data_IF_706830125450
#
_entry.id   IF_706830125450
#
_cell.length_a   1.000
_cell.length_b   1.000
_cell.length_c   1.000
_cell.angle_alpha   90.00
_cell.angle_beta   90.00
_cell.angle_gamma   90.00
#
_symmetry.space_group_name_H-M   'P 1'
#
loop_
_entity.id
_entity.type
_entity.pdbx_description
1 polymer ?
#
# COMPACT_ATOMS: atom_id res chain seq x y z
N UNK A 1 -11.00 -1.54 3.26
CA UNK A 1 -12.27 -1.11 2.73
C UNK A 1 -12.30 0.26 1.91
N UNK A 2 -12.64 -0.34 0.58
CA UNK A 2 -12.33 0.81 -0.84
C UNK A 2 -13.74 1.33 -0.63
N UNK A 3 -13.95 2.68 -0.75
CA UNK A 3 -15.05 3.55 -0.86
C UNK A 3 -14.90 4.65 -2.02
N UNK A 4 -15.77 3.98 -3.08
CA UNK A 4 -16.03 4.60 -4.28
C UNK A 4 -16.93 5.93 -3.56
N UNK A 5 -17.61 5.77 -3.40
CA UNK A 5 -18.69 7.29 -2.72
C UNK A 5 -17.53 8.40 -2.43
N UNK A 6 -16.56 8.05 -1.64
CA UNK A 6 -15.54 9.12 -1.45
C UNK A 6 -14.79 9.29 -2.36
N UNK A 7 -14.18 8.97 -3.46
CA UNK A 7 -13.30 8.91 -4.42
C UNK A 7 -14.10 10.00 -4.93
N UNK A 8 -15.56 9.64 -5.58
CA UNK A 8 -16.39 10.46 -6.29
C UNK A 8 -16.60 11.73 -6.38
N UNK A 9 -16.87 11.81 -4.39
CA UNK A 9 -16.73 13.11 -4.08
C UNK A 9 -15.49 13.98 -3.81
N UNK A 10 -14.54 13.15 -3.89
CA UNK A 10 -13.15 14.02 -4.03
C UNK A 10 -12.60 14.73 -5.45
N UNK A 11 -13.01 13.32 -6.45
CA UNK A 11 -12.57 13.69 -7.43
C UNK A 11 -13.17 13.95 -8.97
N UNK A 12 -14.88 13.75 -8.56
CA UNK A 12 -15.51 13.55 -9.69
C UNK A 12 -15.37 12.32 -10.62
N UNK A 13 -14.70 11.65 -10.63
CA UNK A 13 -14.30 10.44 -11.25
C UNK A 13 -15.72 9.25 -11.37
N UNK A 14 -15.62 8.36 -12.75
CA UNK A 14 -16.68 7.64 -12.13
C UNK A 14 -15.97 6.03 -11.91
N UNK A 15 -16.87 5.32 -11.62
CA UNK A 15 -16.49 3.51 -11.00
C UNK A 15 -15.75 2.98 -11.96
N UNK A 16 -15.92 3.25 -13.43
CA UNK A 16 -14.53 2.28 -14.12
C UNK A 16 -13.13 3.07 -14.31
N UNK A 17 -13.39 4.52 -14.23
CA UNK A 17 -11.86 5.01 -14.01
C UNK A 17 -11.34 4.93 -12.71
N UNK A 18 -12.32 4.93 -11.31
CA UNK A 18 -12.04 4.27 -10.35
C UNK A 18 -11.27 2.80 -10.35
N UNK A 19 -12.05 1.70 -10.66
CA UNK A 19 -11.85 0.37 -11.03
C UNK A 19 -10.48 0.06 -11.26
N UNK A 20 -9.90 1.39 -12.36
CA UNK A 20 -8.65 1.00 -13.26
C UNK A 20 -7.33 2.05 -12.55
N UNK A 21 -7.51 2.29 -11.23
CA UNK A 21 -6.61 3.06 -10.63
C UNK A 21 -6.47 2.02 -9.11
N UNK A 22 -7.70 1.60 -8.86
CA UNK A 22 -7.71 0.17 -8.38
C UNK A 22 -6.57 -1.04 -8.41
N UNK A 23 -6.88 -1.49 -10.02
CA UNK A 23 -6.17 -2.28 -10.87
C UNK A 23 -4.56 -1.90 -10.86
N UNK A 24 -4.50 -0.72 -10.91
CA UNK A 24 -2.40 0.01 -11.33
C UNK A 24 -2.37 -0.41 -10.11
N UNK A 25 -3.09 -0.18 -8.79
CA UNK A 25 -2.67 -0.12 -7.34
C UNK A 25 -2.29 -1.70 -7.21
N UNK A 26 -3.00 -2.54 -7.60
CA UNK A 26 -3.00 -4.06 -7.29
C UNK A 26 -2.05 -4.57 -8.12
N UNK A 27 -1.79 -4.18 -9.42
CA UNK A 27 -0.52 -4.15 -9.53
C UNK A 27 0.74 -4.23 -9.67
N UNK A 28 0.94 -2.84 -8.90
CA UNK A 28 2.18 -2.60 -8.09
C UNK A 28 2.28 -3.20 -7.15
N UNK A 29 1.45 -3.29 -6.05
CA UNK A 29 1.10 -4.19 -4.59
C UNK A 29 1.96 -5.81 -5.21
N UNK A 30 1.57 -5.79 -6.96
CA UNK A 30 2.21 -7.39 -6.84
C UNK A 30 3.68 -7.08 -6.86
N UNK A 31 4.12 -6.10 -7.70
CA UNK A 31 5.50 -5.66 -8.47
C UNK A 31 6.21 -5.48 -7.36
N UNK A 32 6.03 -4.49 -6.41
CA UNK A 32 6.78 -3.43 -5.36
C UNK A 32 6.74 -4.49 -4.36
N UNK A 33 5.93 -4.55 -3.81
CA UNK A 33 5.87 -5.99 -2.60
C UNK A 33 6.97 -6.78 -2.40
N UNK A 34 7.31 -7.41 -3.39
CA UNK A 34 8.08 -8.41 -3.32
C UNK A 34 9.90 -7.75 -3.18
N UNK A 35 9.92 -6.63 -3.81
CA UNK A 35 11.19 -5.78 -3.50
C UNK A 35 10.89 -5.04 -2.18
N UNK A 36 10.22 -4.80 -1.76
CA UNK A 36 10.19 -3.76 -0.26
C UNK A 36 10.38 -5.06 0.79
N UNK A 37 10.53 -6.21 0.97
CA UNK A 37 10.86 -7.31 1.56
C UNK A 37 11.53 -7.91 1.50
N UNK A 38 12.55 -7.77 -0.15
CA UNK A 38 13.61 -7.95 -0.10
C UNK A 38 14.63 -7.12 0.20
N UNK A 39 14.53 -5.93 -0.40
CA UNK A 39 15.02 -4.77 0.49
C UNK A 39 15.04 -4.99 2.14
N UNK A 40 14.23 -5.27 3.13
CA UNK A 40 14.19 -5.47 4.62
C UNK A 40 15.20 -6.89 4.74
N UNK A 41 15.00 -7.80 4.16
CA UNK A 41 16.04 -8.61 4.09
C UNK A 41 17.40 -8.55 4.30
N UNK A 42 17.51 -7.53 3.45
CA UNK A 42 18.77 -6.79 2.77
C UNK A 42 19.66 -5.95 4.16
N UNK A 43 18.38 -5.12 5.10
CA UNK A 43 18.78 -4.11 5.72
C UNK A 43 18.98 -3.01 5.16
N UNK A 44 18.23 -2.57 3.94
CA UNK A 44 19.09 -1.54 2.95
C UNK A 44 17.44 -0.94 3.40
N UNK A 45 17.77 0.21 5.04
CA UNK A 45 16.66 1.01 5.53
C UNK A 45 16.50 1.80 3.88
N UNK A 46 17.76 2.96 3.42
CA UNK A 46 17.19 3.72 3.14
C UNK A 46 16.55 3.70 1.57
N UNK A 47 16.56 2.61 1.13
CA UNK A 47 15.58 1.80 -0.08
C UNK A 47 14.51 1.49 0.67
N UNK A 48 14.35 0.88 1.78
CA UNK A 48 13.19 0.27 2.74
C UNK A 48 12.32 1.37 2.35
N UNK A 49 13.02 2.56 2.96
CA UNK A 49 12.18 4.43 3.33
C UNK A 49 11.73 4.58 1.87
N UNK A 50 12.48 4.56 0.42
CA UNK A 50 11.97 5.03 -0.78
C UNK A 50 10.99 3.81 -1.35
N UNK A 51 11.19 2.85 -1.23
CA UNK A 51 10.10 1.78 -1.43
C UNK A 51 8.60 1.81 -0.65
N UNK A 52 8.68 1.97 0.44
CA UNK A 52 7.09 2.44 1.62
C UNK A 52 6.82 3.45 0.78
N UNK A 53 7.69 4.65 0.85
CA UNK A 53 6.93 6.03 -0.22
C UNK A 53 6.34 5.79 -0.73
N UNK A 54 7.09 4.90 -2.15
CA UNK A 54 6.02 4.70 -3.38
C UNK A 54 4.79 4.50 -3.23
N UNK A 55 4.41 3.35 -2.58
CA UNK A 55 3.43 2.37 -2.16
C UNK A 55 2.36 3.03 -1.45
N UNK A 56 2.89 4.45 -0.33
CA UNK A 56 2.11 4.80 0.10
C UNK A 56 1.17 5.69 -0.83
N UNK A 57 2.22 6.45 -1.39
CA UNK A 57 1.26 8.09 -2.07
C UNK A 57 -0.12 7.56 -2.98
N UNK A 58 0.15 6.13 -3.67
CA UNK A 58 -1.27 5.99 -5.10
C UNK A 58 -2.24 4.92 -3.35
N UNK A 59 -1.75 4.37 -2.13
CA UNK A 59 -2.93 4.06 -1.17
C UNK A 59 -3.46 5.29 -0.40
N UNK A 60 -3.05 6.37 -0.38
CA UNK A 60 -3.41 7.64 -0.09
C UNK A 60 -4.28 8.77 -0.68
N UNK A 61 -4.39 8.13 -2.01
CA UNK A 61 -5.00 9.19 -3.39
C UNK A 61 -6.53 7.72 -3.89
N UNK A 62 -6.28 6.91 -3.23
CA UNK A 62 -7.11 5.73 -3.22
C UNK A 62 -7.69 5.64 -2.17
N UNK A 63 -7.86 6.40 -1.04
CA UNK A 63 -8.06 5.92 0.41
C UNK A 63 -8.22 5.03 1.28
N UNK A 64 -6.93 4.17 0.56
CA UNK A 64 -6.85 2.96 1.27
C UNK A 64 -6.36 3.18 3.25
N UNK A 65 -6.70 3.61 3.61
CA UNK A 65 -6.13 4.15 5.00
C UNK A 65 -5.22 3.71 5.47
N UNK A 66 -5.54 2.13 5.66
CA UNK A 66 -4.60 1.09 6.59
C UNK A 66 -3.46 0.85 5.92
N UNK A 67 -3.65 0.43 4.78
CA UNK A 67 -2.17 0.67 3.68
C UNK A 67 -1.39 1.55 3.46
N UNK A 68 -2.04 2.77 3.25
CA UNK A 68 -1.29 3.92 3.40
C UNK A 68 -0.73 4.16 4.55
N UNK A 69 -1.42 3.89 5.91
CA UNK A 69 -0.60 4.14 7.06
C UNK A 69 0.36 3.44 7.70
N UNK A 70 0.51 2.03 7.21
CA UNK A 70 1.60 0.97 7.18
C UNK A 70 2.66 0.94 6.64
N UNK A 71 2.38 2.03 5.23
CA UNK A 71 3.63 2.50 4.36
C UNK A 71 4.54 3.19 4.71
N UNK A 72 3.16 4.36 5.60
CA UNK A 72 3.84 5.57 6.35
C UNK A 72 4.95 4.91 7.83
N UNK A 73 4.09 4.12 8.25
CA UNK A 73 5.03 3.61 9.60
C UNK A 73 6.60 2.71 8.96
N UNK A 74 6.50 2.25 8.24
CA UNK A 74 7.40 1.41 7.88
C UNK A 74 8.66 2.14 6.42
N UNK A 75 8.08 3.58 6.07
CA UNK A 75 9.14 5.29 5.81
C UNK A 75 9.60 5.33 6.83
N UNK A 76 8.55 5.81 7.84
CA UNK A 76 9.44 6.84 9.24
C UNK A 76 10.42 6.14 9.55
N UNK A 77 9.80 4.98 9.89
CA UNK A 77 10.80 3.78 11.05
C UNK A 77 12.31 3.64 10.26
N UNK A 78 12.21 3.08 8.99
CA UNK A 78 13.63 3.06 8.02
C UNK A 78 14.10 4.08 7.78
N UNK A 79 13.72 5.72 7.89
CA UNK A 79 14.05 6.41 7.75
C UNK A 79 14.80 6.86 8.76
N UNK A 80 14.55 6.89 10.33
CA UNK A 80 14.69 7.88 11.33
C UNK A 80 15.95 6.74 12.10
N UNK A 81 15.07 5.92 13.03
CA UNK A 81 16.14 4.80 14.44
C UNK A 81 15.11 3.47 13.43
N UNK A 82 15.89 2.74 12.76
CA UNK A 82 14.89 1.58 11.99
C UNK A 82 15.38 0.06 13.36
N UNK A 83 13.65 -0.21 13.61
CA UNK A 83 13.62 -1.28 14.33
C UNK A 83 13.19 -2.59 13.43
N UNK A 84 14.29 -3.37 13.75
CA UNK A 84 14.09 -4.46 12.15
C UNK A 84 12.59 -5.44 12.40
N UNK A 85 12.30 -5.75 13.88
CA UNK A 85 10.84 -6.56 14.27
C UNK A 85 10.12 -5.76 14.44
N UNK A 86 9.85 -4.46 14.15
CA UNK A 86 8.36 -3.24 14.13
C UNK A 86 8.74 -3.35 12.37
N UNK A 87 9.57 -3.38 11.66
CA UNK A 87 9.68 -3.45 10.19
C UNK A 87 8.96 -4.57 9.65
N UNK A 88 9.38 -5.64 10.03
CA UNK A 88 9.15 -6.95 9.96
C UNK A 88 7.60 -7.31 10.48
N UNK A 89 7.05 -6.97 11.48
CA UNK A 89 5.75 -6.92 11.78
C UNK A 89 5.06 -6.07 10.87
N UNK A 90 4.99 -4.68 10.76
CA UNK A 90 4.72 -4.22 9.37
C UNK A 90 4.38 -4.73 8.23
N UNK A 91 5.14 -5.33 7.86
CA UNK A 91 5.53 -5.83 6.53
C UNK A 91 4.54 -7.08 6.52
N UNK A 92 4.39 -8.22 7.85
CA UNK A 92 2.96 -9.62 7.71
C UNK A 92 1.85 -8.36 8.25
N UNK A 93 1.57 -7.55 8.47
CA UNK A 93 0.63 -6.68 8.18
C UNK A 93 0.42 -6.09 6.83
N UNK A 94 1.33 -5.38 6.33
CA UNK A 94 1.12 -5.06 4.40
C UNK A 94 0.31 -6.49 3.56
N UNK A 95 1.15 -7.36 4.08
CA UNK A 95 0.58 -8.92 3.41
C UNK A 95 -0.83 -9.13 3.60
N UNK A 96 -1.14 -9.06 4.85
CA UNK A 96 -2.32 -9.24 5.49
C UNK A 96 -3.51 -8.01 4.87
N UNK A 97 -3.23 -6.86 4.78
CA UNK A 97 -4.49 -5.87 4.45
C UNK A 97 -4.04 -5.97 2.73
N UNK A 98 -3.11 -6.32 2.60
CA UNK A 98 -2.58 -6.37 0.78
C UNK A 98 -4.22 -7.70 0.28
N UNK A 99 -3.72 -8.52 0.63
CA UNK A 99 -4.74 -9.80 0.38
C UNK A 99 -6.51 -8.99 1.03
N UNK A 100 -6.45 -8.35 1.82
CA UNK A 100 -8.32 -7.80 2.46
C UNK A 100 -8.47 -7.08 1.39
N UNK A 101 -7.76 -5.97 0.34
CA UNK A 101 -7.69 -5.51 -0.44
C UNK A 101 -7.98 -6.09 -1.95
N UNK A 102 -6.96 -7.11 -2.18
CA UNK A 102 -7.41 -7.55 -3.19
C UNK A 102 -8.78 -8.76 -3.39
N UNK A 103 -8.75 -9.22 -1.70
CA UNK A 103 -10.57 -9.74 -1.74
C UNK A 103 -12.12 -8.61 -2.18
N UNK A 104 -11.70 -7.62 -1.56
CA UNK A 104 -12.40 -6.17 -1.78
C UNK A 104 -12.83 -5.49 -3.05
N UNK A 105 -11.90 -5.89 -3.75
CA UNK A 105 -11.00 -5.60 -4.97
C UNK A 105 -12.45 -6.44 -6.28
N UNK A 106 -12.01 -7.47 -5.95
CA UNK A 106 -12.93 -8.55 -6.61
C UNK A 106 -14.64 -8.49 -6.17
N UNK A 107 -14.59 -8.90 -5.08
CA UNK A 107 -16.38 -8.54 -4.93
C UNK A 107 -16.59 -7.02 -5.25
N UNK A 108 -16.30 -5.87 -5.52
CA UNK A 108 -16.35 -4.59 -5.90
C UNK A 108 -16.14 -4.60 -7.42
N UNK A 109 -15.75 -5.61 -8.10
CA UNK A 109 -15.98 -6.13 -9.43
C UNK A 109 -16.99 -6.67 -10.13
N UNK A 110 -17.55 -7.72 -9.02
CA UNK A 110 -18.95 -8.07 -9.07
C UNK A 110 -20.24 -7.73 -9.09
#
# INVERSE_FOLDING_TARGET
>A
MIDFEKFEAQFGMNKDDFLMFLDEFEQRLTDDLPELESLLAQLDFPKVSAAAHKLKTPAATLGLTNLNSLFLAMETNAKSEPDIDFLKENMKKIEEESALFRKELNDFKS
#
